data_IF_227166861714
#
_entry.id   IF_227166861714
#
_cell.length_a   1.000
_cell.length_b   1.000
_cell.length_c   1.000
_cell.angle_alpha   90.00
_cell.angle_beta   90.00
_cell.angle_gamma   90.00
#
_symmetry.space_group_name_H-M   'P 1'
#
loop_
_entity.id
_entity.type
_entity.pdbx_description
1 polymer ?
#
# COMPACT_ATOMS: atom_id res chain seq x y z
N UNK A 1 -33.76 -30.17 41.19
CA UNK A 1 -31.75 -30.49 41.00
C UNK A 1 -31.52 -29.20 39.89
N UNK A 2 -31.67 -28.53 40.25
CA UNK A 2 -31.17 -27.26 39.17
C UNK A 2 -29.28 -27.60 38.71
N UNK A 3 -28.98 -28.13 37.71
CA UNK A 3 -27.76 -28.12 37.03
C UNK A 3 -27.52 -26.78 36.56
N UNK A 4 -26.21 -26.13 37.59
CA UNK A 4 -25.87 -25.04 37.71
C UNK A 4 -24.83 -25.30 36.50
N UNK A 5 -25.35 -25.54 35.08
CA UNK A 5 -24.36 -24.88 33.56
C UNK A 5 -23.44 -24.24 34.50
N UNK A 6 -22.12 -24.33 34.29
CA UNK A 6 -20.88 -23.44 34.46
C UNK A 6 -20.98 -23.00 33.04
N UNK A 7 -20.92 -21.39 33.18
CA UNK A 7 -20.95 -20.26 32.47
C UNK A 7 -19.84 -20.43 31.47
N UNK A 8 -18.50 -21.24 31.61
CA UNK A 8 -17.68 -21.41 30.75
C UNK A 8 -17.60 -22.51 29.67
N UNK A 9 -18.91 -23.47 30.32
CA UNK A 9 -19.03 -24.41 29.04
C UNK A 9 -19.82 -24.05 27.47
N UNK A 10 -21.47 -23.28 27.83
CA UNK A 10 -22.02 -22.49 26.84
C UNK A 10 -20.73 -21.20 26.52
N UNK A 11 -19.98 -20.34 27.03
CA UNK A 11 -18.73 -19.85 26.30
C UNK A 11 -18.23 -20.26 25.14
N UNK A 12 -17.63 -21.98 25.98
CA UNK A 12 -17.03 -22.89 24.43
C UNK A 12 -18.04 -23.06 23.89
N UNK A 13 -19.13 -23.58 23.97
CA UNK A 13 -19.67 -24.02 22.71
C UNK A 13 -19.66 -23.06 21.68
N UNK A 14 -20.36 -22.02 22.18
CA UNK A 14 -20.53 -20.85 21.70
C UNK A 14 -19.11 -20.89 20.33
N UNK A 15 -17.96 -20.56 21.01
CA UNK A 15 -16.74 -20.48 20.44
C UNK A 15 -16.77 -21.28 19.69
N UNK A 16 -16.99 -22.85 20.03
CA UNK A 16 -16.46 -23.67 19.05
C UNK A 16 -17.07 -24.03 17.84
N UNK A 17 -18.77 -23.29 17.56
CA UNK A 17 -19.36 -23.22 16.39
C UNK A 17 -18.58 -22.36 15.36
N UNK A 18 -18.46 -23.81 14.10
CA UNK A 18 -17.80 -23.51 12.45
C UNK A 18 -17.57 -21.90 12.11
N UNK A 19 -19.22 -21.60 12.02
CA UNK A 19 -19.78 -20.74 11.05
C UNK A 19 -19.15 -19.71 12.23
N UNK A 20 -19.25 -19.87 13.79
CA UNK A 20 -19.25 -18.36 14.60
C UNK A 20 -17.50 -18.06 15.02
N UNK A 21 -16.85 -19.00 14.58
CA UNK A 21 -15.16 -19.43 14.61
C UNK A 21 -14.85 -18.60 13.99
N UNK A 22 -15.20 -19.14 12.65
CA UNK A 22 -15.10 -18.16 11.16
C UNK A 22 -15.40 -16.21 11.03
N UNK A 23 -16.44 -16.11 12.15
CA UNK A 23 -16.73 -15.05 12.25
C UNK A 23 -16.05 -14.08 12.99
N UNK A 24 -15.78 -15.09 14.01
CA UNK A 24 -15.06 -13.95 15.44
C UNK A 24 -12.98 -14.48 14.74
N UNK A 25 -12.93 -15.41 14.15
CA UNK A 25 -11.63 -15.10 13.79
C UNK A 25 -11.38 -14.04 12.16
N UNK A 26 -12.43 -13.86 11.67
CA UNK A 26 -13.19 -12.46 10.61
C UNK A 26 -12.77 -11.15 11.43
N UNK A 27 -13.44 -11.04 12.70
CA UNK A 27 -13.30 -10.04 13.64
C UNK A 27 -12.15 -10.00 13.84
N UNK A 28 -10.80 -9.83 13.80
CA UNK A 28 -9.55 -9.76 14.42
C UNK A 28 -9.91 -8.54 15.23
N UNK A 29 -9.98 -8.82 16.66
CA UNK A 29 -9.55 -7.98 18.01
C UNK A 29 -8.68 -6.89 17.77
N UNK A 30 -8.84 -5.74 18.36
CA UNK A 30 -8.23 -4.54 17.91
C UNK A 30 -8.30 -3.88 16.45
N UNK A 31 -8.90 -4.45 15.81
CA UNK A 31 -9.32 -3.96 13.91
C UNK A 31 -10.38 -3.11 13.94
N UNK A 32 -10.09 -1.08 13.77
CA UNK A 32 -11.17 -0.67 13.69
C UNK A 32 -12.19 -0.56 12.34
N UNK A 33 -13.44 -0.49 12.84
CA UNK A 33 -14.49 -0.67 12.15
C UNK A 33 -14.32 -0.62 10.26
N UNK A 34 -13.72 1.09 10.42
CA UNK A 34 -13.48 1.65 9.41
C UNK A 34 -12.45 0.85 8.46
N UNK A 35 -11.47 0.50 8.81
CA UNK A 35 -10.37 -0.44 8.18
C UNK A 35 -11.23 -2.29 7.95
N UNK A 36 -12.19 -2.33 9.19
CA UNK A 36 -12.80 -3.90 8.80
C UNK A 36 -13.73 -3.63 7.49
N UNK A 37 -14.42 -2.76 6.98
CA UNK A 37 -14.84 -2.91 5.98
C UNK A 37 -14.12 -2.54 4.72
N UNK A 38 -13.01 -1.92 4.96
CA UNK A 38 -12.25 -2.09 3.77
C UNK A 38 -11.63 -3.28 3.31
N UNK A 39 -11.36 -4.35 4.89
CA UNK A 39 -11.09 -6.32 4.73
C UNK A 39 -12.18 -6.68 3.57
N UNK A 40 -13.45 -6.07 4.13
CA UNK A 40 -14.64 -7.02 3.57
C UNK A 40 -14.74 -6.68 2.24
N UNK A 41 -14.53 -5.26 1.74
CA UNK A 41 -15.06 -4.66 0.08
C UNK A 41 -13.98 -5.55 -0.54
N UNK A 42 -12.32 -5.39 0.25
CA UNK A 42 -11.42 -5.82 -0.85
C UNK A 42 -11.58 -7.40 -0.75
N UNK A 43 -11.90 -8.30 0.24
CA UNK A 43 -11.98 -9.45 -0.15
C UNK A 43 -13.37 -10.04 -1.20
N UNK A 44 -14.18 -9.51 -0.86
CA UNK A 44 -15.38 -9.37 -1.93
C UNK A 44 -15.04 -9.04 -3.19
N UNK A 45 -13.99 -8.12 -3.65
CA UNK A 45 -13.85 -7.81 -4.73
C UNK A 45 -12.77 -9.23 -5.66
N UNK A 46 -11.82 -9.89 -4.50
CA UNK A 46 -11.11 -10.90 -4.71
C UNK A 46 -11.55 -11.98 -4.89
N UNK A 47 -12.83 -12.43 -4.16
CA UNK A 47 -13.54 -13.53 -4.62
C UNK A 47 -14.43 -13.27 -5.97
N UNK A 48 -14.45 -12.32 -6.74
CA UNK A 48 -15.04 -12.16 -8.44
C UNK A 48 -14.06 -12.24 -8.72
N UNK A 49 -12.96 -12.85 -8.65
CA UNK A 49 -11.82 -12.95 -9.96
C UNK A 49 -11.48 -14.02 -9.03
N UNK A 50 -11.90 -15.14 -8.41
CA UNK A 50 -11.44 -15.75 -7.65
C UNK A 50 -10.13 -16.79 -7.66
N UNK A 51 -9.72 -15.55 -6.36
CA UNK A 51 -8.46 -15.39 -6.36
C UNK A 51 -7.83 -16.73 -5.27
N UNK A 52 -8.76 -17.75 -4.92
CA UNK A 52 -8.03 -18.85 -4.29
C UNK A 52 -7.59 -19.99 -5.50
N UNK A 53 -8.22 -20.22 -6.74
CA UNK A 53 -7.62 -21.41 -7.32
C UNK A 53 -6.51 -20.24 -8.45
N UNK A 54 -6.98 -18.75 -8.26
CA UNK A 54 -5.47 -17.99 -9.67
C UNK A 54 -4.44 -18.19 -9.01
N UNK A 55 -3.50 -18.49 -10.21
CA UNK A 55 -2.13 -19.00 -9.99
C UNK A 55 -0.83 -17.95 -9.32
N UNK A 56 -1.94 -16.39 -9.53
CA UNK A 56 -0.80 -14.97 -8.97
C UNK A 56 -1.92 -14.64 -8.09
N UNK A 57 -2.89 -14.81 -7.30
CA UNK A 57 -3.86 -14.44 -6.38
C UNK A 57 -3.93 -15.49 -5.25
N UNK A 58 -3.19 -16.52 -5.29
CA UNK A 58 -3.62 -17.80 -4.02
C UNK A 58 -2.84 -16.79 -3.00
N UNK A 59 -1.70 -16.31 -2.98
CA UNK A 59 -1.03 -15.59 -1.96
C UNK A 59 -1.54 -14.82 -1.00
N UNK A 60 -2.77 -14.15 -1.74
CA UNK A 60 -3.97 -13.37 -0.46
C UNK A 60 -4.88 -14.62 0.29
N UNK A 61 -4.59 -16.08 0.16
CA UNK A 61 -5.29 -16.35 1.25
C UNK A 61 -4.31 -16.62 2.59
N UNK A 62 -3.26 -16.49 2.03
CA UNK A 62 -2.08 -15.98 3.53
C UNK A 62 -2.55 -14.41 4.09
N UNK A 63 -3.00 -14.36 5.22
CA UNK A 63 -3.74 -12.96 6.26
C UNK A 63 -2.37 -12.02 5.93
N UNK A 64 -1.07 -12.18 5.90
CA UNK A 64 -0.62 -11.18 5.89
C UNK A 64 0.10 -10.40 4.28
N UNK A 65 -0.43 -11.27 3.32
CA UNK A 65 -0.05 -11.35 2.19
C UNK A 65 -1.64 -10.07 1.94
N UNK A 66 -2.63 -10.82 2.42
CA UNK A 66 -3.71 -9.69 2.39
C UNK A 66 -3.81 -8.46 2.92
N UNK A 67 -3.01 -8.67 4.09
CA UNK A 67 -2.29 -7.21 4.65
C UNK A 67 -2.02 -6.16 3.64
N UNK A 68 -0.97 -6.37 3.01
CA UNK A 68 0.15 -5.97 2.12
C UNK A 68 -0.88 -5.69 0.92
N UNK A 69 -1.70 -6.43 0.54
CA UNK A 69 -2.30 -5.89 -0.47
C UNK A 69 -3.38 -4.99 -0.08
N UNK A 70 -4.03 -5.24 0.50
CA UNK A 70 -4.94 -4.38 1.45
C UNK A 70 -4.00 -2.74 1.12
N UNK A 71 -3.40 -2.83 1.97
CA UNK A 71 -2.41 -1.78 1.79
C UNK A 71 -1.90 -0.84 0.77
N UNK A 72 -1.36 -1.73 0.03
CA UNK A 72 -1.25 -1.26 -1.29
C UNK A 72 -2.62 -0.42 -2.52
N UNK A 73 -3.88 -1.39 -2.09
CA UNK A 73 -4.90 -0.91 -2.70
C UNK A 73 -5.27 0.57 -1.91
N UNK A 74 -5.51 0.52 -0.78
CA UNK A 74 -5.40 1.73 0.32
C UNK A 74 -4.95 3.11 -0.23
N UNK A 75 -3.13 3.09 -0.24
CA UNK A 75 -2.68 3.56 -1.24
C UNK A 75 -2.69 4.24 -2.56
N UNK A 76 -3.53 3.31 -3.17
CA UNK A 76 -3.69 2.87 -5.00
C UNK A 76 -4.66 4.71 -4.83
N UNK A 77 -6.11 4.21 -4.02
CA UNK A 77 -7.37 4.64 -3.97
C UNK A 77 -7.33 6.11 -2.95
N UNK A 78 -6.35 6.48 -2.59
CA UNK A 78 -5.85 7.74 -1.86
C UNK A 78 -6.72 7.76 -0.71
N UNK A 79 -7.11 6.32 -0.04
CA UNK A 79 -7.59 6.27 1.13
C UNK A 79 -6.66 6.55 2.12
N UNK A 80 -6.03 7.76 2.74
CA UNK A 80 -5.17 8.11 3.43
C UNK A 80 -5.07 7.96 4.91
N UNK A 81 -6.41 8.22 5.39
CA UNK A 81 -6.50 8.19 6.77
C UNK A 81 -6.54 6.81 7.30
N UNK A 82 -7.26 6.03 6.67
CA UNK A 82 -7.25 4.40 6.44
C UNK A 82 -6.21 3.83 6.49
N UNK A 83 -5.21 4.87 5.90
CA UNK A 83 -3.97 3.68 5.64
C UNK A 83 -2.77 4.47 7.15
N UNK A 84 -3.68 5.53 7.17
CA UNK A 84 -2.58 6.01 9.01
C UNK A 84 -3.19 4.94 9.76
N UNK A 85 -4.27 4.26 10.14
CA UNK A 85 -4.89 3.62 10.69
C UNK A 85 -4.77 2.12 10.93
N UNK A 86 -4.60 1.32 9.27
CA UNK A 86 -4.10 0.60 9.34
C UNK A 86 -2.67 0.20 9.67
N UNK A 87 -1.43 1.33 9.68
CA UNK A 87 -0.28 1.42 10.20
C UNK A 87 0.11 1.54 11.06
N UNK A 88 -1.36 2.25 12.01
CA UNK A 88 -1.07 2.01 13.15
C UNK A 88 -1.68 0.57 13.98
N UNK A 89 -2.43 0.04 13.44
CA UNK A 89 -3.10 -1.51 14.04
C UNK A 89 -1.87 -2.46 13.34
N UNK A 90 -1.37 -2.23 12.65
CA UNK A 90 -0.34 -3.53 11.74
C UNK A 90 1.01 -2.69 12.21
N UNK A 91 1.68 -2.54 13.38
CA UNK A 91 3.15 -1.44 13.54
C UNK A 91 4.36 -2.06 13.36
N UNK A 92 4.18 -3.67 13.25
CA UNK A 92 5.11 -4.63 13.71
C UNK A 92 5.46 -4.69 11.89
N UNK A 93 6.75 -4.64 11.52
CA UNK A 93 7.59 -4.95 10.40
C UNK A 93 6.82 -6.42 9.74
N UNK A 94 6.82 -7.58 10.45
CA UNK A 94 6.09 -9.04 10.37
C UNK A 94 4.74 -8.63 9.80
N UNK A 95 4.08 -7.30 10.20
CA UNK A 95 2.41 -7.63 10.58
C UNK A 95 2.10 -7.81 8.87
N UNK A 96 2.67 -7.53 7.77
CA UNK A 96 2.45 -6.60 6.99
C UNK A 96 3.35 -7.75 5.59
N UNK A 97 2.69 -8.29 4.83
CA UNK A 97 4.25 -8.64 3.67
C UNK A 97 3.43 -8.38 2.50
N UNK A 98 4.18 -7.67 1.41
CA UNK A 98 4.25 -7.22 -0.04
C UNK A 98 3.76 -7.70 -1.03
N UNK A 99 2.94 -8.26 -1.43
CA UNK A 99 2.60 -9.59 -2.60
C UNK A 99 3.63 -8.85 -3.94
N UNK A 100 3.96 -10.42 -4.26
CA UNK A 100 5.39 -10.15 -5.35
C UNK A 100 4.31 -10.14 -6.82
N UNK A 101 3.41 -10.83 -6.86
CA UNK A 101 2.37 -10.89 -8.38
C UNK A 101 1.98 -9.36 -8.19
N UNK A 102 1.62 -8.71 -7.46
CA UNK A 102 0.85 -7.52 -7.85
C UNK A 102 1.42 -6.18 -8.63
N UNK A 103 1.16 -5.94 -9.51
CA UNK A 103 1.51 -4.93 -10.34
C UNK A 103 2.32 -4.08 -9.53
N UNK A 104 3.81 -3.46 -9.98
CA UNK A 104 4.78 -3.14 -9.03
C UNK A 104 4.46 -1.63 -9.24
N UNK A 105 3.35 -0.79 -9.82
CA UNK A 105 3.10 0.52 -9.63
C UNK A 105 2.23 0.67 -8.29
N UNK A 106 1.67 -0.50 -8.20
CA UNK A 106 0.63 -1.16 -6.60
C UNK A 106 1.92 -1.28 -5.63
N UNK A 107 2.54 -1.61 -5.61
CA UNK A 107 3.53 -2.40 -5.20
C UNK A 107 4.13 -1.70 -4.17
N UNK A 108 4.79 -0.45 -5.34
CA UNK A 108 5.85 0.53 -4.71
C UNK A 108 4.63 1.96 -4.09
N UNK A 109 4.20 1.35 -2.43
CA UNK A 109 3.65 2.38 -1.46
C UNK A 109 4.27 3.30 -1.60
N UNK A 110 5.67 3.93 -1.52
CA UNK A 110 6.21 5.04 -1.41
C UNK A 110 5.49 5.82 -2.44
N UNK A 111 5.63 5.28 -3.61
CA UNK A 111 5.59 5.84 -4.98
C UNK A 111 4.10 6.52 -5.25
N UNK A 112 2.55 5.86 -4.31
CA UNK A 112 1.61 5.71 -4.04
C UNK A 112 1.76 7.36 -3.17
N UNK A 113 2.32 7.10 -1.87
CA UNK A 113 2.02 8.12 -0.80
C UNK A 113 2.37 9.53 -1.29
N UNK A 114 3.01 9.28 -2.01
CA UNK A 114 3.99 10.69 -2.64
C UNK A 114 2.95 10.76 -3.96
N UNK A 115 2.01 10.76 -4.55
CA UNK A 115 1.08 10.92 -5.62
C UNK A 115 -0.02 11.37 -4.89
N UNK A 116 -0.35 11.22 -3.17
CA UNK A 116 -1.12 12.10 -2.34
C UNK A 116 -0.61 12.88 -1.78
N UNK A 117 0.54 13.11 -1.71
CA UNK A 117 1.32 14.40 -1.65
C UNK A 117 1.63 14.35 0.17
N UNK A 118 1.22 13.05 0.70
CA UNK A 118 1.26 13.01 2.10
C UNK A 118 2.66 12.61 2.98
N UNK A 119 3.14 13.34 3.00
CA UNK A 119 5.19 12.63 3.44
C UNK A 119 4.75 12.36 5.32
N UNK A 120 3.80 12.61 5.37
CA UNK A 120 3.51 11.59 6.99
C UNK A 120 3.92 10.27 6.84
N UNK A 121 2.92 10.00 5.22
CA UNK A 121 2.75 8.21 4.83
C UNK A 121 4.15 8.05 4.30
N UNK A 122 4.91 9.15 3.60
CA UNK A 122 5.91 9.05 2.89
C UNK A 122 7.21 8.41 4.28
N UNK A 123 6.99 9.49 5.10
CA UNK A 123 8.04 8.42 6.49
C UNK A 123 7.81 7.56 7.00
N UNK A 124 6.71 7.19 7.48
CA UNK A 124 6.39 6.08 7.74
C UNK A 124 6.18 4.90 7.37
N UNK A 125 6.28 4.56 6.21
CA UNK A 125 6.40 3.82 4.67
C UNK A 125 8.30 3.39 4.63
N UNK A 126 8.59 4.64 4.66
CA UNK A 126 10.11 4.31 4.47
C UNK A 126 10.76 4.18 6.09
N UNK A 127 10.22 4.20 6.97
CA UNK A 127 10.87 3.51 8.71
C UNK A 127 10.39 2.18 8.43
N UNK A 128 10.03 0.99 7.64
CA UNK A 128 10.06 0.01 7.28
C UNK A 128 10.33 -0.93 6.22
N UNK A 129 11.19 -1.25 6.34
CA UNK A 129 12.41 -1.90 5.15
C UNK A 129 11.34 -2.47 4.41
N UNK A 130 10.71 -4.06 4.86
CA UNK A 130 9.80 -4.49 4.20
C UNK A 130 8.36 -3.89 3.25
N UNK A 131 8.27 -3.14 3.54
CA UNK A 131 6.91 -2.55 2.78
C UNK A 131 7.12 -1.03 2.29
N UNK A 132 8.90 -0.55 2.92
CA UNK A 132 8.78 0.91 1.94
C UNK A 132 9.60 1.07 1.05
N UNK A 133 8.64 0.37 -0.11
CA UNK A 133 9.32 -0.04 -1.94
C UNK A 133 8.57 1.15 -2.25
N UNK A 134 9.74 2.18 -3.08
CA UNK A 134 10.41 2.98 -3.85
C UNK A 134 10.59 2.57 -5.47
N UNK A 135 10.47 3.86 -5.74
CA UNK A 135 11.13 3.71 -7.26
C UNK A 135 11.63 5.54 -7.92
N UNK A 136 12.17 5.30 -8.69
CA UNK A 136 12.70 6.38 -8.86
C UNK A 136 11.19 7.35 -9.62
N UNK A 137 9.92 6.90 -9.72
CA UNK A 137 8.59 7.61 -10.23
C UNK A 137 8.43 8.54 -8.84
N UNK A 138 8.73 7.74 -7.60
CA UNK A 138 8.51 8.91 -6.14
C UNK A 138 8.59 10.24 -6.58
N UNK A 139 10.54 10.66 -7.11
CA UNK A 139 11.13 12.07 -6.95
C UNK A 139 10.08 12.60 -8.53
N UNK A 140 10.21 11.77 -9.21
CA UNK A 140 9.50 12.43 -10.82
C UNK A 140 8.11 12.96 -10.11
N UNK A 141 7.38 12.35 -9.85
CA UNK A 141 6.03 12.10 -9.07
C UNK A 141 6.38 14.03 -8.36
N UNK A 142 6.92 13.69 -7.07
CA UNK A 142 6.90 14.65 -6.18
C UNK A 142 7.44 16.24 -6.73
N UNK A 143 8.44 16.35 -7.87
CA UNK A 143 9.22 17.06 -8.71
C UNK A 143 7.89 17.19 -9.38
N UNK A 144 7.23 16.43 -9.94
CA UNK A 144 5.95 17.17 -11.02
C UNK A 144 5.02 18.46 -10.45
N UNK A 145 4.74 17.44 -9.07
CA UNK A 145 3.66 18.13 -7.83
C UNK A 145 4.29 19.43 -7.15
N UNK A 146 5.35 19.72 -7.59
CA UNK A 146 6.33 20.49 -6.06
C UNK A 146 6.15 20.70 -5.15
N UNK A 147 6.59 19.09 -4.47
CA UNK A 147 6.31 19.16 -3.25
C UNK A 147 8.26 18.88 -3.01
N UNK A 148 8.66 20.64 -2.47
CA UNK A 148 10.12 20.61 -2.17
C UNK A 148 10.74 19.85 -0.98
N UNK A 149 9.72 19.35 -0.05
CA UNK A 149 9.80 18.76 1.54
C UNK A 149 10.09 16.89 1.29
N UNK A 150 9.14 16.51 0.08
CA UNK A 150 9.43 15.37 -0.29
C UNK A 150 10.36 15.29 -1.06
N UNK A 151 10.85 16.17 -1.68
CA UNK A 151 11.95 15.71 -2.99
C UNK A 151 13.21 15.44 -2.19
N UNK A 152 12.99 16.34 -1.05
CA UNK A 152 14.71 16.71 -0.33
C UNK A 152 14.76 15.79 0.76
N UNK A 153 13.61 14.84 1.24
CA UNK A 153 13.42 13.92 2.49
C UNK A 153 13.94 12.54 1.25
N UNK A 154 12.96 12.35 0.00
CA UNK A 154 13.41 11.38 -0.83
C UNK A 154 15.38 11.31 -1.20
N UNK A 155 15.92 12.39 -1.43
CA UNK A 155 16.92 13.26 -1.98
C UNK A 155 18.37 12.54 -0.95
N UNK A 156 17.76 12.46 0.24
CA UNK A 156 18.66 12.40 1.74
C UNK A 156 18.86 11.14 2.29
N UNK A 157 17.52 10.37 2.03
CA UNK A 157 17.26 9.09 2.58
C UNK A 157 16.90 7.65 1.52
N UNK A 158 16.82 8.33 0.18
CA UNK A 158 16.79 6.74 -0.84
C UNK A 158 17.59 7.39 -2.30
N UNK A 159 18.29 6.18 -2.62
CA UNK A 159 18.96 6.07 -3.80
C UNK A 159 18.51 5.83 -4.99
N UNK A 160 17.40 5.38 -5.23
CA UNK A 160 16.60 5.38 -6.81
C UNK A 160 17.32 6.67 -7.46
N UNK A 161 17.31 7.95 -7.11
CA UNK A 161 16.97 8.80 -8.06
C UNK A 161 15.61 9.14 -9.04
N UNK A 162 15.95 10.33 -9.41
CA UNK A 162 15.19 11.06 -10.50
C UNK A 162 15.24 10.35 -12.02
N UNK A 163 14.28 10.47 -12.42
CA UNK A 163 14.48 10.47 -14.41
C UNK A 163 14.86 12.18 -14.62
N UNK A 164 15.15 12.36 -16.33
CA UNK A 164 15.23 13.72 -16.68
C UNK A 164 13.99 14.42 -16.68
N UNK A 165 12.43 13.04 -15.94
CA UNK A 165 11.25 13.89 -16.27
C UNK A 165 10.70 14.86 -15.04
N UNK A 166 11.67 14.42 -13.75
CA UNK A 166 11.46 15.49 -12.80
C UNK A 166 11.81 16.27 -13.22
N UNK A 167 13.31 17.02 -14.07
CA UNK A 167 13.73 18.15 -14.50
C UNK A 167 12.68 18.95 -15.39
N UNK A 168 12.20 18.06 -16.24
CA UNK A 168 11.19 19.28 -17.28
C UNK A 168 9.59 19.03 -16.28
N UNK A 169 9.42 18.42 -15.63
CA UNK A 169 7.92 18.61 -15.07
C UNK A 169 7.97 19.86 -13.90
N UNK A 170 9.51 19.88 -12.80
CA UNK A 170 10.14 21.02 -12.29
C UNK A 170 10.17 22.39 -12.50
N UNK A 171 10.14 22.28 -13.82
CA UNK A 171 10.44 23.86 -14.88
C UNK A 171 9.33 24.85 -14.54
N UNK A 172 7.97 24.32 -13.76
CA UNK A 172 6.94 24.99 -13.17
C UNK A 172 7.07 24.98 -12.06
N UNK A 173 8.04 24.38 -11.60
CA UNK A 173 8.21 24.99 -9.87
C UNK A 173 9.67 25.12 -9.32
N UNK A 174 9.92 26.41 -9.73
CA UNK A 174 11.22 26.55 -9.73
C UNK A 174 12.16 26.24 -8.52
N UNK A 175 11.72 26.25 -7.13
CA UNK A 175 12.23 26.13 -6.28
C UNK A 175 12.60 24.21 -6.20
N UNK A 176 12.07 23.50 -6.92
CA UNK A 176 12.21 22.27 -6.66
C UNK A 176 12.99 21.65 -8.05
N UNK A 177 13.21 22.35 -9.11
CA UNK A 177 14.10 22.88 -10.24
C UNK A 177 15.60 23.33 -9.53
N UNK A 178 15.37 24.24 -9.09
CA UNK A 178 16.66 25.14 -8.39
C UNK A 178 17.31 23.63 -7.52
N UNK A 179 16.73 23.28 -6.90
CA UNK A 179 17.17 22.03 -5.82
C UNK A 179 18.00 20.68 -6.68
N UNK A 180 17.21 20.02 -7.62
CA UNK A 180 17.79 19.14 -8.26
C UNK A 180 18.31 19.46 -8.79
N UNK A 181 18.80 21.12 -9.61
CA UNK A 181 19.96 21.18 -10.55
C UNK A 181 21.30 21.31 -9.66
N UNK A 182 21.04 21.32 -8.28
CA UNK A 182 22.25 21.58 -7.50
C UNK A 182 22.63 20.26 -6.78
N UNK A 183 21.71 19.73 -6.17
CA UNK A 183 22.23 18.46 -5.68
C UNK A 183 21.96 17.05 -6.71
N UNK A 184 21.44 17.29 -7.48
CA UNK A 184 21.02 15.84 -8.34
C UNK A 184 21.28 16.04 -10.15
N UNK A 185 22.75 17.21 -10.55
CA UNK A 185 22.83 16.92 -11.88
C UNK A 185 23.19 15.81 -12.72
N UNK A 186 23.00 15.08 -12.04
CA UNK A 186 23.38 13.52 -13.01
C UNK A 186 22.19 13.00 -13.07
N UNK A 187 21.51 13.16 -12.59
CA UNK A 187 19.83 12.50 -13.13
C UNK A 187 19.14 13.45 -14.03
N UNK A 188 19.62 14.84 -14.72
CA UNK A 188 19.22 15.38 -15.31
C UNK A 188 18.83 14.68 -17.09
N UNK A 189 19.58 13.63 -17.60
CA UNK A 189 19.68 13.19 -18.51
C UNK A 189 19.21 11.61 -18.31
N UNK A 190 19.39 11.14 -17.32
CA UNK A 190 18.94 9.42 -16.52
C UNK A 190 17.14 9.83 -17.62
N UNK A 191 17.76 8.03 -18.00
CA UNK A 191 16.31 7.96 -18.87
C UNK A 191 14.96 7.23 -17.26
N UNK A 192 13.95 7.08 -18.07
CA UNK A 192 12.68 6.97 -16.95
C UNK A 192 12.97 5.34 -16.96
N UNK A 193 13.17 4.46 -16.40
CA UNK A 193 12.51 3.02 -15.85
C UNK A 193 11.55 2.65 -16.36
N UNK A 194 11.04 2.54 -17.42
CA UNK A 194 9.44 2.35 -18.46
C UNK A 194 9.30 1.50 -17.12
N UNK A 195 8.27 1.25 -16.75
CA UNK A 195 7.44 0.57 -16.12
C UNK A 195 6.44 0.13 -17.45
N UNK A 196 6.03 -0.60 -18.28
CA UNK A 196 5.44 -0.79 -19.10
C UNK A 196 3.99 -0.85 -18.15
N UNK A 197 3.26 0.11 -18.57
CA UNK A 197 1.87 -0.53 -17.73
C UNK A 197 0.70 1.48 -17.99
N UNK A 198 0.06 1.72 -18.65
CA UNK A 198 -0.21 2.79 -19.02
C UNK A 198 -1.44 2.74 -17.38
N UNK A 199 -0.88 3.92 -16.21
CA UNK A 199 -1.54 4.08 -15.37
C UNK A 199 -2.84 5.16 -15.97
N UNK A 200 -4.03 4.59 -16.04
CA UNK A 200 -5.38 5.87 -16.37
C UNK A 200 -5.92 5.70 -15.31
N UNK A 201 -6.20 7.05 -15.10
CA UNK A 201 -7.00 7.04 -13.26
C UNK A 201 -8.50 7.07 -13.37
N UNK A 202 -8.98 6.53 -14.73
CA UNK A 202 -10.24 6.27 -15.31
C UNK A 202 -10.79 5.25 -15.43
N UNK A 203 -9.74 4.04 -15.39
CA UNK A 203 -10.09 2.45 -15.85
C UNK A 203 -9.88 2.21 -14.37
N UNK A 204 -11.16 1.93 -13.83
CA UNK A 204 -11.56 0.84 -12.37
C UNK A 204 -10.81 -0.45 -12.81
N UNK A 205 -10.73 -0.52 -11.11
CA UNK A 205 -9.73 -1.54 -10.88
C UNK A 205 -10.09 -3.02 -11.38
N UNK A 206 -8.85 -4.04 -12.31
CA UNK A 206 -8.73 -4.97 -13.10
C UNK A 206 -8.79 -4.59 -14.48
N UNK A 207 -7.53 -3.89 -14.93
CA UNK A 207 -6.59 -3.90 -15.99
C UNK A 207 -5.56 -5.23 -15.69
N UNK A 208 -6.58 -5.95 -16.18
CA UNK A 208 -5.38 -7.45 -16.44
C UNK A 208 -4.81 -7.31 -17.82
N UNK A 209 -3.62 -7.06 -17.65
CA UNK A 209 -2.74 -7.48 -19.05
C UNK A 209 -1.82 -8.59 -18.83
N UNK A 210 -2.60 -9.89 -18.87
CA UNK A 210 -1.79 -11.21 -18.94
C UNK A 210 -1.80 -10.85 -20.92
N UNK A 211 -1.06 -11.31 -22.10
CA UNK A 211 -1.02 -11.16 -22.91
C UNK A 211 -2.12 -12.76 -23.60
#
# INVERSE_FOLDING_TARGET
>A
MSALVSSSSLARDVLTQPDLWELILAYQDGVPCSLQHMFQLYYAKLEKVQYHIHPELNQMQDPLYMRGYLLCRLLQDDHCDVAHTFLDTFSNDDDIKLPSRVSILIRNTIDNAVRARNLSLVKRLHARPAIGICSQLAMDIAAANGDLDIVQFLHQHRTEGCSRLAFKKAKKHKAVLAFLKANRPQDEHRRETRVRGEYDPGAGAIGCIVQ
#
